data_IF_819744854796
#
_entry.id   IF_819744854796
#
_cell.length_a   1.000
_cell.length_b   1.000
_cell.length_c   1.000
_cell.angle_alpha   90.00
_cell.angle_beta   90.00
_cell.angle_gamma   90.00
#
_symmetry.space_group_name_H-M   'P 1'
#
loop_
_entity.id
_entity.type
_entity.pdbx_description
1 polymer ?
#
# COMPACT_ATOMS: atom_id res chain seq x y z
N UNK A 1 41.25 41.01 -28.87
CA UNK A 1 40.34 41.21 -27.83
C UNK A 1 39.23 40.39 -28.45
N UNK A 2 38.87 39.37 -27.49
CA UNK A 2 37.73 39.27 -26.68
C UNK A 2 36.54 38.72 -26.66
N UNK A 3 35.95 38.12 -26.58
CA UNK A 3 34.51 37.12 -26.29
C UNK A 3 34.02 37.75 -26.53
N UNK A 4 32.49 36.93 -27.31
CA UNK A 4 31.41 36.58 -26.35
C UNK A 4 31.17 35.55 -27.49
N UNK A 5 31.02 34.12 -26.82
CA UNK A 5 29.95 33.25 -27.38
C UNK A 5 28.86 33.34 -26.60
N UNK A 6 27.89 33.45 -27.04
CA UNK A 6 26.36 33.21 -26.20
C UNK A 6 25.50 32.35 -27.34
N UNK A 7 25.95 31.08 -26.55
CA UNK A 7 25.06 29.70 -27.02
C UNK A 7 24.25 29.39 -26.42
N UNK A 8 22.71 30.03 -26.62
CA UNK A 8 21.39 29.87 -25.90
C UNK A 8 21.07 28.20 -26.01
N UNK A 9 21.93 28.07 -25.01
CA UNK A 9 20.98 26.60 -24.62
C UNK A 9 20.42 26.78 -23.37
N UNK A 10 19.05 27.01 -24.57
CA UNK A 10 17.75 26.82 -23.63
C UNK A 10 17.63 25.16 -23.68
N UNK A 11 18.31 24.36 -22.68
CA UNK A 11 17.56 23.31 -21.94
C UNK A 11 16.40 23.84 -21.52
N UNK A 12 15.31 23.09 -22.02
CA UNK A 12 14.14 22.48 -22.05
C UNK A 12 14.03 21.44 -21.40
N UNK A 13 13.61 21.69 -19.80
CA UNK A 13 13.65 20.72 -19.13
C UNK A 13 12.66 20.55 -18.77
N UNK A 14 11.95 19.90 -19.78
CA UNK A 14 10.78 19.02 -19.95
C UNK A 14 10.99 17.19 -18.93
N UNK A 15 11.03 18.05 -17.88
CA UNK A 15 11.58 16.79 -16.48
C UNK A 15 11.31 17.44 -15.36
N UNK A 16 9.67 17.01 -15.39
CA UNK A 16 8.48 16.94 -14.41
C UNK A 16 7.57 16.02 -14.86
N UNK A 17 7.95 15.21 -15.15
CA UNK A 17 6.88 13.74 -15.07
C UNK A 17 6.29 13.43 -13.66
N UNK A 18 5.30 13.95 -13.42
CA UNK A 18 4.80 13.91 -11.72
C UNK A 18 5.47 11.81 -11.37
N UNK A 19 5.92 11.72 -11.01
CA UNK A 19 6.42 10.51 -10.41
C UNK A 19 5.61 9.97 -9.50
N UNK A 20 4.93 8.83 -9.44
CA UNK A 20 3.52 8.21 -9.21
C UNK A 20 3.34 8.10 -7.19
N UNK A 21 3.59 9.31 -6.46
CA UNK A 21 3.63 8.70 -5.19
C UNK A 21 2.44 8.71 -4.59
N UNK A 22 1.42 8.57 -5.51
CA UNK A 22 0.27 7.99 -5.47
C UNK A 22 -0.02 6.37 -4.65
N UNK A 23 0.93 5.74 -6.11
CA UNK A 23 0.80 4.50 -5.58
C UNK A 23 1.54 3.75 -4.41
N UNK A 24 3.26 4.14 -4.09
CA UNK A 24 4.12 4.08 -3.31
C UNK A 24 3.02 4.62 -1.57
N UNK A 25 2.12 5.73 -1.67
CA UNK A 25 1.54 6.26 -0.27
C UNK A 25 0.33 4.90 0.04
N UNK A 26 -0.74 4.26 -1.63
CA UNK A 26 -1.28 3.65 -0.77
C UNK A 26 -0.54 2.75 -0.78
N UNK A 27 0.41 2.14 -1.52
CA UNK A 27 0.83 0.36 -0.71
C UNK A 27 0.79 0.34 0.75
N UNK A 28 1.67 1.80 1.17
CA UNK A 28 2.13 1.66 2.32
C UNK A 28 1.06 1.99 3.64
N UNK A 29 -0.15 2.82 3.21
CA UNK A 29 -1.18 2.97 4.25
C UNK A 29 -1.76 1.29 3.97
N UNK A 30 -2.18 0.88 2.65
CA UNK A 30 -2.80 -0.88 2.99
C UNK A 30 -1.81 -1.88 3.64
N UNK A 31 -0.82 -1.68 3.01
CA UNK A 31 0.19 -2.81 4.32
C UNK A 31 -0.06 -2.62 5.40
N UNK A 32 -0.09 -1.21 6.05
CA UNK A 32 -0.18 -0.62 7.61
C UNK A 32 -1.52 -0.89 8.27
N UNK A 33 -2.60 -1.04 7.34
CA UNK A 33 -3.46 -1.47 7.77
C UNK A 33 -4.05 -3.35 7.96
N UNK A 34 -3.14 -3.72 7.01
CA UNK A 34 -3.31 -5.44 6.78
C UNK A 34 -2.54 -6.07 8.00
N UNK A 35 -1.18 -5.27 8.39
CA UNK A 35 -0.30 -5.49 9.20
C UNK A 35 -1.04 -5.46 10.62
N UNK A 36 -1.89 -3.74 10.82
CA UNK A 36 -2.32 -3.74 12.03
C UNK A 36 -3.60 -4.65 12.35
N UNK A 37 -4.57 -4.86 11.41
CA UNK A 37 -5.89 -6.00 11.23
C UNK A 37 -4.68 -7.67 11.70
N UNK A 38 -4.20 -7.65 11.47
CA UNK A 38 -3.06 -9.25 11.69
C UNK A 38 -2.67 -9.31 13.17
N UNK A 39 -2.12 -8.04 13.67
CA UNK A 39 -1.66 -7.68 14.99
C UNK A 39 -3.01 -7.85 15.72
N UNK A 40 -4.37 -7.79 15.31
CA UNK A 40 -5.47 -7.31 16.65
C UNK A 40 -5.85 -8.70 16.49
N UNK A 41 -5.69 -9.88 15.12
CA UNK A 41 -6.41 -11.45 14.83
C UNK A 41 -5.54 -11.91 15.47
N UNK A 42 -4.21 -11.71 16.29
CA UNK A 42 -3.14 -12.69 16.85
C UNK A 42 -2.58 -13.44 15.52
N UNK A 43 -2.47 -13.05 14.50
CA UNK A 43 -1.66 -13.57 13.19
C UNK A 43 -0.81 -12.29 12.64
N UNK A 44 0.33 -12.25 13.42
CA UNK A 44 1.61 -11.43 13.32
C UNK A 44 2.49 -12.18 12.69
N UNK A 45 2.34 -13.28 12.52
CA UNK A 45 3.52 -14.15 12.08
C UNK A 45 3.51 -14.60 10.75
N UNK A 46 2.41 -13.84 10.28
CA UNK A 46 1.82 -13.49 8.60
C UNK A 46 2.73 -12.60 7.95
N UNK A 47 3.18 -12.98 6.58
CA UNK A 47 4.16 -12.09 6.41
C UNK A 47 4.04 -11.96 4.85
N UNK A 48 3.75 -10.87 3.84
CA UNK A 48 3.91 -10.16 2.78
C UNK A 48 4.42 -10.81 1.72
N UNK A 49 4.33 -11.87 1.25
CA UNK A 49 4.76 -12.82 -0.14
C UNK A 49 4.57 -12.36 -1.83
N UNK A 50 3.30 -11.90 -2.20
CA UNK A 50 2.89 -11.63 -3.13
C UNK A 50 2.16 -10.21 -2.90
N UNK A 51 2.08 -9.30 -4.06
CA UNK A 51 1.29 -8.07 -4.37
C UNK A 51 0.70 -7.95 -5.52
N UNK A 52 -0.13 -7.77 -6.42
CA UNK A 52 -0.75 -7.79 -7.59
C UNK A 52 -1.65 -6.42 -7.68
N UNK A 53 -1.09 -5.53 -8.36
CA UNK A 53 -1.86 -4.12 -8.96
C UNK A 53 -3.13 -3.88 -9.77
N UNK A 54 -4.12 -4.05 -9.96
CA UNK A 54 -4.91 -3.66 -10.82
C UNK A 54 -5.05 -2.36 -10.81
N UNK A 55 -4.38 -1.69 -11.63
CA UNK A 55 -4.17 -0.04 -12.03
C UNK A 55 -5.58 0.57 -12.35
N UNK A 56 -6.22 -0.22 -13.48
CA UNK A 56 -7.49 0.13 -13.26
C UNK A 56 -9.18 0.34 -12.54
N UNK A 57 -8.82 -0.39 -11.62
CA UNK A 57 -9.83 -0.36 -10.66
C UNK A 57 -9.46 0.40 -9.13
N UNK A 58 -7.95 0.92 -9.32
CA UNK A 58 -7.76 1.03 -8.34
C UNK A 58 -7.13 -0.03 -6.70
N UNK A 59 -7.20 -0.91 -6.88
CA UNK A 59 -7.44 -1.84 -6.79
C UNK A 59 -5.93 -2.60 -5.80
N UNK A 60 -5.23 -3.27 -5.26
CA UNK A 60 -4.05 -3.94 -4.54
C UNK A 60 -4.91 -5.25 -3.90
N UNK A 61 -4.38 -5.83 -4.62
CA UNK A 61 -4.25 -7.62 -3.56
C UNK A 61 -2.99 -8.05 -3.28
N UNK A 62 -2.93 -7.90 -1.61
CA UNK A 62 -2.05 -8.17 -1.36
C UNK A 62 -2.29 -10.32 -0.68
N UNK A 63 -1.02 -10.97 -0.62
CA UNK A 63 -1.08 -12.21 0.18
C UNK A 63 0.22 -12.23 1.12
N UNK A 64 -0.34 -12.90 1.80
CA UNK A 64 0.51 -13.03 3.34
C UNK A 64 0.49 -14.61 3.39
N UNK A 65 1.46 -15.16 4.00
CA UNK A 65 2.00 -16.92 4.23
C UNK A 65 2.00 -16.22 5.83
N UNK A 66 2.40 -17.45 6.37
CA UNK A 66 2.94 -17.72 7.84
C UNK A 66 4.53 -18.55 7.43
N UNK A 67 5.73 -18.03 7.76
CA UNK A 67 6.88 -18.49 7.99
C UNK A 67 6.85 -19.72 8.74
N UNK A 68 7.38 -20.77 8.31
CA UNK A 68 7.32 -22.02 9.51
C UNK A 68 8.77 -22.21 10.11
N UNK A 69 9.09 -21.33 10.59
CA UNK A 69 10.76 -21.43 10.18
C UNK A 69 11.03 -21.89 11.51
N UNK A 70 10.68 -21.99 13.01
CA UNK A 70 10.71 -22.12 14.45
C UNK A 70 9.49 -22.77 15.03
N UNK A 71 8.42 -23.64 14.11
CA UNK A 71 7.03 -23.80 15.22
C UNK A 71 7.45 -25.70 14.11
N UNK A 72 7.21 -26.39 15.86
CA UNK A 72 6.45 -27.63 15.84
C UNK A 72 5.39 -28.10 14.22
N UNK A 73 5.68 -27.86 13.08
CA UNK A 73 4.71 -28.00 12.15
C UNK A 73 3.81 -29.37 12.15
N UNK A 74 2.55 -29.09 13.28
CA UNK A 74 1.62 -30.29 12.62
C UNK A 74 1.38 -30.84 11.05
N UNK A 75 1.57 -31.68 11.33
CA UNK A 75 1.91 -32.24 10.03
C UNK A 75 0.65 -31.99 8.29
N UNK A 76 -0.78 -31.27 9.54
CA UNK A 76 -1.65 -30.64 8.43
C UNK A 76 -1.85 -29.79 8.38
N UNK A 77 -1.13 -29.04 8.73
CA UNK A 77 -1.39 -27.23 8.35
C UNK A 77 -0.87 -26.62 7.54
N UNK A 78 -1.56 -27.39 6.14
CA UNK A 78 -1.16 -26.27 4.88
C UNK A 78 -1.06 -24.82 5.43
N UNK A 79 0.10 -24.46 5.11
CA UNK A 79 -0.02 -23.00 4.98
C UNK A 79 -0.71 -22.22 4.39
N UNK A 80 -1.61 -21.60 5.45
CA UNK A 80 -3.30 -21.42 5.17
C UNK A 80 -2.85 -19.98 4.45
N UNK A 81 -2.70 -19.30 3.48
CA UNK A 81 -2.15 -18.06 2.72
C UNK A 81 -3.63 -17.39 2.99
N UNK A 82 -3.45 -16.16 3.38
CA UNK A 82 -4.54 -14.88 3.53
C UNK A 82 -4.18 -14.35 2.34
N UNK A 83 -5.62 -14.33 1.78
CA UNK A 83 -5.74 -12.78 0.81
C UNK A 83 -6.50 -11.64 1.07
N UNK A 84 -5.83 -10.19 0.86
CA UNK A 84 -6.10 -9.08 0.81
C UNK A 84 -6.83 -8.24 -0.65
N UNK A 85 -7.32 -7.89 -0.35
CA UNK A 85 -7.91 -6.35 -0.99
C UNK A 85 -7.66 -5.31 -0.91
N UNK A 86 -7.23 -4.20 -1.21
CA UNK A 86 -7.22 -2.91 -0.46
C UNK A 86 -7.28 -1.79 -1.34
N UNK A 87 -8.72 -1.17 -1.71
CA UNK A 87 -8.81 -0.48 -2.72
C UNK A 87 -8.69 1.62 -1.93
N UNK A 88 -8.71 2.16 -2.90
CA UNK A 88 -8.84 3.49 -2.21
C UNK A 88 -9.88 4.18 -3.10
N UNK A 89 -10.59 4.92 -2.34
CA UNK A 89 -12.11 5.54 -3.43
C UNK A 89 -12.56 6.71 -2.39
N UNK A 90 -12.13 7.85 -3.27
CA UNK A 90 -12.80 9.18 -2.45
C UNK A 90 -11.89 9.69 -1.17
N UNK A 91 -10.58 9.39 -0.67
CA UNK A 91 -9.51 9.46 0.04
C UNK A 91 -10.10 8.90 1.23
N UNK A 92 -10.86 7.51 1.12
CA UNK A 92 -11.17 6.20 1.92
C UNK A 92 -10.49 5.26 1.63
N UNK A 93 -9.66 4.05 2.45
CA UNK A 93 -9.56 3.27 2.21
C UNK A 93 -10.16 1.92 2.72
N UNK A 94 -10.73 1.02 1.99
CA UNK A 94 -11.48 0.30 2.22
C UNK A 94 -10.49 -1.42 2.55
N UNK A 95 -10.50 -2.30 3.04
CA UNK A 95 -9.65 -3.28 3.18
C UNK A 95 -10.93 -4.63 3.29
N UNK A 96 -10.81 -5.43 2.54
CA UNK A 96 -11.08 -6.45 2.76
C UNK A 96 -10.22 -7.81 2.33
N UNK A 97 -10.99 -8.69 3.21
CA UNK A 97 -10.14 -10.37 2.93
C UNK A 97 -10.96 -11.00 1.83
N UNK A 98 -10.66 -12.05 1.27
CA UNK A 98 -10.50 -13.62 0.24
C UNK A 98 -10.78 -14.54 0.95
N UNK A 99 -11.50 -15.47 1.21
CA UNK A 99 -11.67 -16.72 2.02
C UNK A 99 -11.42 -17.66 0.95
N UNK A 100 -11.34 -18.44 0.50
CA UNK A 100 -10.51 -19.78 -0.25
C UNK A 100 -11.49 -20.29 -0.94
N UNK A 101 -13.05 -20.09 -0.48
CA UNK A 101 -14.04 -20.32 -1.33
C UNK A 101 -14.57 -19.48 -2.02
N UNK A 102 -13.54 -18.13 -2.17
CA UNK A 102 -14.16 -16.95 -3.44
C UNK A 102 -14.98 -15.67 -2.22
N UNK A 103 -15.17 -15.86 -0.71
CA UNK A 103 -16.45 -14.94 -0.25
C UNK A 103 -15.30 -13.80 0.12
N UNK A 104 -15.79 -12.78 -0.25
CA UNK A 104 -15.17 -11.40 0.14
C UNK A 104 -15.71 -10.89 1.50
N UNK A 105 -14.77 -10.72 2.77
CA UNK A 105 -15.75 -9.75 3.72
C UNK A 105 -14.52 -8.50 4.33
N UNK A 106 -15.43 -7.93 4.38
CA UNK A 106 -14.90 -6.50 4.69
C UNK A 106 -14.80 -6.57 5.93
N UNK A 107 -13.22 -5.78 6.11
CA UNK A 107 -12.72 -5.73 7.32
C UNK A 107 -12.49 -4.10 7.91
N UNK A 108 -12.22 -3.15 7.35
CA UNK A 108 -12.23 -2.03 7.87
C UNK A 108 -12.66 -1.29 6.59
N UNK A 109 -12.95 -0.08 7.29
CA UNK A 109 -12.86 1.45 6.36
C UNK A 109 -12.13 2.66 6.95
N UNK A 110 -11.35 3.13 6.44
CA UNK A 110 -10.37 4.59 7.16
C UNK A 110 -10.61 5.30 6.40
N UNK A 111 -11.31 6.76 6.22
CA UNK A 111 -10.97 8.01 6.20
C UNK A 111 -9.75 8.92 6.63
N UNK A 112 -9.46 9.35 5.57
CA UNK A 112 -8.26 10.28 6.13
C UNK A 112 -8.63 11.80 5.67
N UNK A 113 -8.74 12.53 6.97
CA UNK A 113 -9.13 13.76 6.72
C UNK A 113 -8.07 14.58 5.90
N UNK A 114 -8.34 15.64 5.14
CA UNK A 114 -7.29 16.33 4.17
C UNK A 114 -7.31 17.22 4.59
N UNK A 115 -7.60 17.92 5.55
CA UNK A 115 -7.06 19.81 6.30
C UNK A 115 -6.76 19.34 8.12
N UNK A 116 -6.58 18.34 8.56
CA UNK A 116 -6.42 18.55 9.49
C UNK A 116 -4.76 18.74 10.12
N UNK A 117 -3.78 18.13 9.47
CA UNK A 117 -2.45 18.24 9.54
C UNK A 117 -1.75 19.78 9.38
N UNK A 118 -2.59 20.83 8.40
CA UNK A 118 -2.65 21.80 8.14
C UNK A 118 -3.13 22.57 9.52
N UNK A 119 -3.84 22.70 9.63
CA UNK A 119 -4.31 23.36 11.36
C UNK A 119 -3.67 22.94 12.28
N UNK A 120 -3.24 21.92 12.55
CA UNK A 120 -2.40 21.42 13.25
C UNK A 120 -0.84 21.94 13.17
N UNK A 121 -0.38 22.12 12.58
CA UNK A 121 0.94 22.84 12.19
C UNK A 121 0.87 24.28 12.53
N UNK A 122 -0.22 24.91 12.12
CA UNK A 122 -0.09 26.40 12.24
C UNK A 122 -0.33 27.01 13.67
N UNK A 123 -0.46 25.75 14.47
CA UNK A 123 -1.40 26.57 16.08
C UNK A 123 -0.03 26.39 17.15
N UNK A 124 1.01 25.56 16.53
CA UNK A 124 2.06 25.46 17.10
C UNK A 124 3.44 26.04 16.45
#
# INVERSE_FOLDING_TARGET
MKLKAILLFTIVLAGCQPQPKNQQHMHTVCQSLIEGYLKMTNQQDYKLTQRTDDKANAISDYQYQRNSSNEVVMVNSVYSKLYFSCREQQKSYFLAQHSSQGQTTPILEVHFPTDSYKSFRERF
#
